data_IF_958208931344
#
_entry.id   IF_958208931344
#
_cell.length_a   1.000
_cell.length_b   1.000
_cell.length_c   1.000
_cell.angle_alpha   90.00
_cell.angle_beta   90.00
_cell.angle_gamma   90.00
#
_symmetry.space_group_name_H-M   'P 1'
#
loop_
_entity.id
_entity.type
_entity.pdbx_description
1 polymer ?
#
# COMPACT_ATOMS: atom_id res chain seq x y z
N UNK A 1 12.68 24.50 -34.39
CA UNK A 1 12.88 23.21 -33.24
C UNK A 1 11.45 23.05 -32.44
N UNK A 2 10.87 22.15 -32.44
CA UNK A 2 9.64 22.39 -31.79
C UNK A 2 10.04 21.03 -30.37
N UNK A 3 10.55 21.42 -29.44
CA UNK A 3 10.53 20.48 -28.14
C UNK A 3 9.50 19.70 -28.19
N UNK A 4 9.25 18.22 -28.81
CA UNK A 4 7.95 17.49 -28.15
C UNK A 4 8.36 16.93 -26.46
N UNK A 5 8.19 17.34 -25.91
CA UNK A 5 7.86 17.00 -24.16
C UNK A 5 7.21 15.70 -24.11
N UNK A 6 7.87 15.09 -24.44
CA UNK A 6 7.67 13.05 -23.94
C UNK A 6 7.69 13.06 -22.79
N UNK A 7 6.14 13.09 -22.37
CA UNK A 7 5.38 13.10 -21.11
C UNK A 7 5.13 11.75 -21.13
N UNK A 8 6.03 10.77 -20.93
CA UNK A 8 6.06 9.45 -20.34
C UNK A 8 5.16 9.47 -19.06
N UNK A 9 3.90 9.42 -19.30
CA UNK A 9 3.14 8.51 -18.37
C UNK A 9 3.51 7.39 -18.24
N UNK A 10 4.29 7.14 -16.99
CA UNK A 10 4.86 6.20 -16.11
C UNK A 10 2.86 5.43 -15.93
N UNK A 11 3.12 4.12 -16.11
CA UNK A 11 1.81 3.75 -15.75
C UNK A 11 1.83 3.68 -14.28
N UNK A 12 1.48 4.02 -13.25
CA UNK A 12 1.73 3.84 -12.22
C UNK A 12 0.82 2.54 -11.52
N UNK A 13 1.40 1.41 -10.82
CA UNK A 13 0.48 0.96 -10.31
C UNK A 13 -0.60 1.21 -8.77
N UNK A 14 -1.37 0.95 -8.86
CA UNK A 14 -2.47 2.04 -8.02
C UNK A 14 -3.11 0.78 -6.94
N UNK A 15 -3.46 1.49 -6.05
CA UNK A 15 -4.66 1.20 -4.89
C UNK A 15 -6.10 1.33 -5.41
N UNK A 16 -6.70 0.26 -5.57
CA UNK A 16 -8.47 0.54 -5.74
C UNK A 16 -9.22 -0.05 -4.64
N UNK A 17 -10.23 0.66 -4.53
CA UNK A 17 -11.70 0.19 -3.82
C UNK A 17 -13.00 -0.95 -4.62
N UNK A 18 -13.01 -1.72 -4.22
CA UNK A 18 -13.57 -2.66 -5.15
C UNK A 18 -15.58 -2.02 -4.85
N UNK A 19 -15.94 -1.70 -5.64
CA UNK A 19 -17.20 -0.93 -6.04
C UNK A 19 -18.44 -1.50 -6.82
N UNK A 20 -19.06 -2.37 -6.18
CA UNK A 20 -19.98 -3.14 -6.98
C UNK A 20 -21.07 -3.10 -6.49
N UNK A 21 -22.14 -3.24 -7.44
CA UNK A 21 -23.70 -2.96 -6.75
C UNK A 21 -24.36 -4.31 -6.08
N UNK A 22 -23.65 -5.41 -6.75
CA UNK A 22 -23.99 -6.36 -6.11
C UNK A 22 -23.02 -6.92 -4.65
N UNK A 23 -22.52 -6.06 -4.49
CA UNK A 23 -21.82 -6.46 -3.37
C UNK A 23 -20.17 -7.49 -3.01
N UNK A 24 -20.44 -7.20 -4.35
CA UNK A 24 -19.01 -8.45 -5.22
C UNK A 24 -18.62 -8.43 -6.27
N UNK A 25 -17.19 -8.61 -6.38
CA UNK A 25 -16.84 -8.91 -7.72
C UNK A 25 -16.36 -10.01 -7.91
N UNK A 26 -16.74 -10.62 -9.02
CA UNK A 26 -15.46 -11.89 -9.83
C UNK A 26 -14.38 -11.72 -10.37
N UNK A 27 -12.98 -12.04 -9.85
CA UNK A 27 -11.49 -11.37 -10.24
C UNK A 27 -11.64 -12.92 -11.01
N UNK A 28 -11.00 -12.84 -12.68
CA UNK A 28 -11.12 -13.55 -13.75
C UNK A 28 -9.86 -14.05 -13.91
N UNK A 29 -9.71 -15.43 -14.76
CA UNK A 29 -8.22 -15.73 -14.83
C UNK A 29 -7.73 -14.91 -16.17
N UNK A 30 -8.53 -14.40 -16.84
CA UNK A 30 -8.44 -13.40 -18.12
C UNK A 30 -9.36 -12.35 -18.60
N UNK A 31 -9.30 -11.37 -19.13
CA UNK A 31 -9.92 -9.91 -19.59
C UNK A 31 -11.51 -10.59 -20.17
N UNK A 32 -11.61 -11.22 -19.59
CA UNK A 32 -13.27 -11.99 -20.50
C UNK A 32 -14.26 -12.27 -19.42
N UNK A 33 -15.23 -11.99 -19.70
CA UNK A 33 -16.77 -12.00 -18.90
C UNK A 33 -16.97 -13.64 -18.54
N UNK A 34 -16.78 -14.32 -19.81
CA UNK A 34 -16.45 -15.74 -19.97
C UNK A 34 -15.49 -16.61 -19.13
N UNK A 35 -14.62 -15.75 -19.01
CA UNK A 35 -12.98 -16.37 -18.66
C UNK A 35 -13.52 -17.25 -16.70
N UNK A 36 -12.82 -18.09 -16.49
CA UNK A 36 -12.88 -19.10 -14.85
C UNK A 36 -12.73 -17.61 -14.22
N UNK A 37 -13.61 -18.04 -12.96
CA UNK A 37 -13.30 -17.29 -11.79
C UNK A 37 -12.25 -18.16 -11.20
N UNK A 38 -11.28 -17.06 -11.20
CA UNK A 38 -10.00 -17.61 -9.94
C UNK A 38 -10.58 -17.37 -8.20
N UNK A 39 -11.21 -16.36 -7.84
CA UNK A 39 -11.44 -15.70 -6.85
C UNK A 39 -13.01 -14.48 -6.42
N UNK A 40 -13.60 -14.43 -5.65
CA UNK A 40 -15.02 -13.31 -5.16
C UNK A 40 -14.26 -12.74 -4.33
N UNK A 41 -14.11 -11.56 -4.49
CA UNK A 41 -14.04 -10.34 -3.76
C UNK A 41 -15.24 -9.44 -3.13
N UNK A 42 -15.36 -8.91 -2.13
CA UNK A 42 -16.48 -8.25 -1.55
C UNK A 42 -16.15 -6.82 -1.81
N UNK A 43 -17.16 -5.98 -1.79
CA UNK A 43 -17.14 -4.20 -2.19
C UNK A 43 -16.84 -3.73 -0.72
N UNK A 44 -16.15 -2.90 -1.22
CA UNK A 44 -15.10 -1.82 -0.32
C UNK A 44 -13.53 -2.58 -0.02
N UNK A 45 -13.62 -3.86 -0.51
CA UNK A 45 -12.14 -4.36 -0.35
C UNK A 45 -10.73 -3.80 -1.12
N UNK A 46 -10.06 -3.44 -1.01
CA UNK A 46 -9.06 -3.36 -1.86
C UNK A 46 -7.99 -4.40 -2.29
N UNK A 47 -7.83 -3.96 -3.75
CA UNK A 47 -6.75 -4.46 -4.47
C UNK A 47 -5.49 -3.77 -4.93
N UNK A 48 -4.91 -4.01 -5.30
CA UNK A 48 -3.97 -3.25 -6.23
C UNK A 48 -3.84 -3.39 -7.85
N UNK A 49 -4.11 -2.45 -8.74
CA UNK A 49 -3.79 -2.36 -10.31
C UNK A 49 -2.67 -2.16 -10.53
N UNK A 50 -2.40 -3.62 -11.49
CA UNK A 50 -0.97 -3.43 -12.28
C UNK A 50 -1.22 -2.64 -13.26
N UNK A 51 -0.58 -2.05 -14.05
CA UNK A 51 -1.15 -1.18 -14.93
C UNK A 51 0.20 -1.37 -15.86
N UNK A 52 -0.66 -2.67 -17.02
CA UNK A 52 0.26 -3.06 -17.77
C UNK A 52 -0.85 -2.53 -19.41
N UNK A 53 0.02 -1.91 -20.30
CA UNK A 53 -0.37 -1.20 -21.34
C UNK A 53 -1.44 -2.47 -22.34
N UNK A 54 -2.18 -3.50 -21.70
CA UNK A 54 -2.69 -4.42 -22.38
C UNK A 54 -4.27 -3.89 -22.80
N UNK A 55 -4.47 -3.66 -24.18
CA UNK A 55 -5.27 -2.81 -24.69
C UNK A 55 -6.57 -3.26 -24.80
N UNK A 56 -7.21 -4.16 -23.70
CA UNK A 56 -8.37 -4.42 -23.35
C UNK A 56 -8.52 -3.45 -22.66
N UNK A 57 -8.81 -2.24 -23.00
CA UNK A 57 -9.61 -0.60 -22.40
C UNK A 57 -10.51 -1.16 -21.28
N UNK A 58 -11.57 -2.13 -20.91
CA UNK A 58 -12.31 -2.15 -19.51
C UNK A 58 -11.33 -3.25 -18.72
N UNK A 59 -10.68 -3.82 -19.11
CA UNK A 59 -10.08 -5.16 -17.50
C UNK A 59 -8.64 -4.47 -17.20
N UNK A 60 -8.64 -4.82 -15.78
CA UNK A 60 -7.73 -4.22 -15.21
C UNK A 60 -6.84 -5.43 -14.60
N UNK A 61 -5.83 -5.74 -14.80
CA UNK A 61 -4.95 -6.93 -14.13
C UNK A 61 -4.33 -6.48 -12.96
N UNK A 62 -4.73 -7.14 -12.19
CA UNK A 62 -5.11 -7.00 -10.64
C UNK A 62 -4.15 -8.10 -9.46
N UNK A 63 -3.87 -7.63 -8.35
CA UNK A 63 -3.70 -8.53 -7.08
C UNK A 63 -4.91 -8.24 -6.07
N UNK A 64 -5.61 -9.11 -5.07
CA UNK A 64 -5.74 -8.99 -3.71
C UNK A 64 -5.65 -10.07 -3.31
N UNK A 65 -4.93 -9.18 -1.92
CA UNK A 65 -4.57 -9.79 -0.52
C UNK A 65 -5.53 -10.06 0.28
N UNK A 66 -5.60 -11.25 0.79
CA UNK A 66 -7.23 -11.77 1.41
C UNK A 66 -6.54 -11.45 3.18
N UNK A 67 -7.74 -11.48 4.00
CA UNK A 67 -6.71 -11.38 5.23
C UNK A 67 -6.41 -11.84 5.75
N UNK A 68 -6.00 -13.48 5.10
CA UNK A 68 -5.19 -14.20 6.09
C UNK A 68 -3.63 -14.34 5.35
N UNK A 69 -3.68 -13.48 4.69
CA UNK A 69 -2.56 -13.27 3.31
C UNK A 69 -2.18 -13.86 2.13
N UNK A 70 -3.54 -14.39 1.70
CA UNK A 70 -3.65 -14.86 0.53
C UNK A 70 -3.67 -14.39 -0.67
N UNK A 71 -2.87 -14.48 -1.31
CA UNK A 71 -2.79 -13.22 -2.53
C UNK A 71 -3.36 -14.27 -3.80
N UNK A 72 -4.02 -13.67 -4.79
CA UNK A 72 -4.56 -13.89 -6.04
C UNK A 72 -4.62 -12.53 -6.96
N UNK A 73 -3.99 -13.49 -8.18
CA UNK A 73 -3.80 -12.54 -9.27
C UNK A 73 -5.14 -12.80 -10.46
N UNK A 74 -5.38 -11.78 -11.27
CA UNK A 74 -6.22 -11.77 -11.92
C UNK A 74 -6.58 -10.67 -12.43
N UNK A 75 -8.02 -10.92 -13.51
CA UNK A 75 -8.49 -9.89 -14.03
C UNK A 75 -9.96 -9.59 -14.01
N UNK A 76 -10.39 -7.88 -13.51
CA UNK A 76 -11.42 -7.64 -12.79
C UNK A 76 -11.37 -6.12 -13.95
N UNK A 77 -13.13 -6.08 -14.26
CA UNK A 77 -13.39 -4.86 -15.09
C UNK A 77 -13.59 -3.88 -14.38
N UNK A 78 -12.83 -2.74 -14.89
CA UNK A 78 -12.63 -1.20 -14.26
C UNK A 78 -14.00 -0.66 -13.80
N UNK A 79 -15.03 -1.32 -14.80
CA UNK A 79 -16.62 -0.79 -14.01
C UNK A 79 -16.62 -0.79 -12.48
N UNK A 80 -15.87 -2.06 -11.84
CA UNK A 80 -16.28 -2.41 -10.51
C UNK A 80 -15.37 -2.03 -9.27
N UNK A 81 -14.64 -0.76 -9.71
CA UNK A 81 -13.49 -0.48 -9.09
C UNK A 81 -13.74 1.13 -8.81
N UNK A 82 -13.43 1.89 -7.97
CA UNK A 82 -12.97 3.02 -7.59
C UNK A 82 -11.46 3.26 -6.86
N UNK A 83 -10.48 4.54 -7.91
CA UNK A 83 -9.22 4.29 -7.91
C UNK A 83 -8.90 5.05 -6.26
N UNK A 84 -8.26 4.68 -5.35
CA UNK A 84 -8.20 5.08 -4.25
C UNK A 84 -7.48 6.55 -4.20
N UNK A 85 -6.59 7.44 -5.22
CA UNK A 85 -6.27 8.61 -6.08
C UNK A 85 -7.23 9.39 -6.31
N UNK A 86 -8.74 8.63 -6.44
CA UNK A 86 -10.10 9.55 -6.94
C UNK A 86 -10.22 10.03 -5.52
N UNK A 87 -10.58 9.74 -4.64
CA UNK A 87 -11.24 10.59 -3.84
C UNK A 87 -10.37 11.66 -3.24
N UNK A 88 -11.10 12.84 -2.45
CA UNK A 88 -10.42 14.26 -1.78
C UNK A 88 -8.80 13.99 -1.52
N UNK A 89 -8.18 14.56 -2.17
CA UNK A 89 -6.63 14.59 -1.55
C UNK A 89 -6.57 15.36 -0.09
N UNK A 90 -6.05 14.96 0.88
CA UNK A 90 -5.48 15.77 1.97
C UNK A 90 -4.07 16.25 1.73
N UNK A 91 -3.59 17.24 0.93
CA UNK A 91 -2.54 17.94 0.74
C UNK A 91 -1.50 17.72 1.79
N UNK A 92 -0.39 17.24 1.04
CA UNK A 92 1.01 17.40 1.89
C UNK A 92 1.41 19.15 2.60
N UNK A 93 1.41 18.79 4.04
CA UNK A 93 1.88 20.57 4.58
C UNK A 93 2.86 20.38 4.43
N UNK A 94 4.18 19.19 4.79
CA UNK A 94 5.41 19.81 4.39
C UNK A 94 6.11 18.06 4.28
N UNK A 95 6.98 17.88 3.94
CA UNK A 95 7.88 16.86 3.86
C UNK A 95 9.23 17.05 3.71
N UNK A 96 9.94 16.66 4.67
CA UNK A 96 11.69 16.13 4.82
C UNK A 96 11.50 14.46 4.82
N UNK A 97 13.11 14.17 4.87
CA UNK A 97 13.96 12.99 4.41
C UNK A 97 12.89 11.82 5.79
N UNK A 98 12.54 12.12 7.04
CA UNK A 98 12.26 11.36 7.26
C UNK A 98 10.58 11.83 8.16
N UNK A 99 9.98 12.31 7.43
CA UNK A 99 8.97 13.42 8.38
C UNK A 99 8.12 13.52 6.86
N UNK A 100 7.04 13.36 7.35
CA UNK A 100 5.73 13.33 6.57
C UNK A 100 4.53 13.80 6.94
N UNK A 101 3.94 15.58 6.65
CA UNK A 101 2.91 15.79 7.26
C UNK A 101 2.10 16.53 6.26
N UNK A 102 0.33 16.09 6.60
CA UNK A 102 -0.12 16.25 5.32
C UNK A 102 -1.61 17.02 6.58
N UNK A 103 -2.69 17.99 5.98
CA UNK A 103 -3.33 18.87 6.53
C UNK A 103 -4.35 18.77 5.95
N UNK A 104 -5.18 18.56 6.33
CA UNK A 104 -6.84 19.03 5.89
C UNK A 104 -7.91 19.47 6.13
N UNK A 105 -8.33 20.82 6.75
CA UNK A 105 -9.66 20.75 7.64
C UNK A 105 -9.49 20.39 8.63
N UNK A 106 -9.77 18.90 9.12
CA UNK A 106 -10.01 18.30 10.87
C UNK A 106 -9.52 17.03 10.32
N UNK A 107 -8.30 16.79 9.23
CA UNK A 107 -7.45 15.83 9.78
C UNK A 107 -6.29 16.35 8.98
N UNK A 108 -5.27 15.93 10.66
CA UNK A 108 -3.90 16.03 10.35
C UNK A 108 -2.98 14.51 10.51
N UNK A 109 -2.30 13.83 9.48
CA UNK A 109 -1.32 12.63 9.31
C UNK A 109 -0.31 13.36 9.38
N UNK A 110 0.98 12.78 10.30
CA UNK A 110 1.75 12.40 10.63
C UNK A 110 3.18 11.21 10.52
N UNK A 111 3.71 11.12 9.64
CA UNK A 111 4.53 9.80 9.18
C UNK A 111 6.10 10.32 9.76
N UNK A 112 6.82 9.34 10.88
CA UNK A 112 7.67 9.77 11.07
C UNK A 112 8.82 8.49 10.84
N UNK A 113 9.60 8.51 10.48
CA UNK A 113 10.98 7.57 10.36
C UNK A 113 11.84 8.10 10.58
N UNK A 114 12.89 6.34 11.52
CA UNK A 114 13.87 6.80 11.96
C UNK A 114 15.09 5.90 11.51
N UNK A 115 16.47 6.11 11.70
CA UNK A 115 17.61 4.96 11.28
C UNK A 115 17.18 3.94 12.43
N UNK A 116 17.61 2.30 11.86
CA UNK A 116 16.90 1.35 12.30
C UNK A 116 18.18 1.00 13.00
N UNK A 117 18.99 0.84 14.33
CA UNK A 117 19.47 -0.14 14.88
C UNK A 117 19.53 -1.31 14.78
N UNK A 118 20.38 -2.12 13.54
CA UNK A 118 20.36 -3.85 13.46
C UNK A 118 20.69 -4.16 14.59
N UNK A 119 22.01 -3.86 15.74
CA UNK A 119 22.82 -4.22 16.17
C UNK A 119 21.92 -4.87 17.70
N UNK A 120 21.15 -3.53 18.07
CA UNK A 120 20.08 -3.96 18.75
C UNK A 120 19.42 -4.90 18.85
N UNK A 121 18.93 -4.99 17.54
CA UNK A 121 17.36 -5.90 16.95
C UNK A 121 17.81 -6.94 16.59
N UNK A 122 18.87 -7.06 16.47
CA UNK A 122 19.22 -8.26 15.46
C UNK A 122 18.80 -9.73 16.16
N UNK A 123 18.63 -9.92 17.67
CA UNK A 123 17.89 -11.37 18.30
C UNK A 123 16.65 -11.17 17.64
N UNK A 124 15.85 -10.41 17.34
CA UNK A 124 14.72 -10.48 16.90
C UNK A 124 14.13 -10.77 15.32
N UNK A 125 15.54 -10.92 14.50
CA UNK A 125 15.33 -11.53 13.23
C UNK A 125 15.42 -13.25 13.32
N UNK A 126 14.53 -14.05 12.28
CA UNK A 126 14.79 -15.20 12.25
C UNK A 126 15.21 -15.08 10.51
N UNK A 127 15.68 -15.89 10.22
CA UNK A 127 16.19 -16.65 8.68
C UNK A 127 16.43 -17.96 8.32
N UNK A 128 15.79 -18.06 6.81
CA UNK A 128 15.63 -19.37 6.55
C UNK A 128 17.24 -18.96 5.23
N UNK A 129 17.04 -20.23 5.39
CA UNK A 129 18.58 -21.01 4.39
C UNK A 129 17.98 -21.16 2.93
N UNK A 130 18.77 -20.17 1.98
CA UNK A 130 18.12 -20.34 0.53
C UNK A 130 19.43 -20.62 -0.38
N UNK A 131 19.81 -21.51 -0.90
CA UNK A 131 21.07 -21.93 -1.78
C UNK A 131 22.42 -21.54 -1.00
N UNK A 132 22.53 -21.59 0.35
CA UNK A 132 23.55 -21.70 1.30
C UNK A 132 23.43 -20.36 1.80
N UNK A 133 23.02 -19.27 1.23
CA UNK A 133 22.94 -18.00 1.95
C UNK A 133 21.49 -17.83 2.96
N UNK A 134 21.94 -17.30 4.23
CA UNK A 134 21.11 -16.84 4.91
C UNK A 134 20.45 -15.42 5.04
N UNK A 135 18.76 -15.95 4.86
CA UNK A 135 18.28 -14.43 4.58
C UNK A 135 17.52 -13.92 5.80
N UNK A 136 17.48 -12.86 6.40
CA UNK A 136 16.47 -12.88 7.19
C UNK A 136 14.90 -12.39 6.62
N UNK A 137 14.19 -12.97 6.93
CA UNK A 137 12.57 -13.63 6.39
C UNK A 137 11.64 -12.96 7.54
N UNK A 138 12.13 -12.77 8.60
CA UNK A 138 11.20 -12.41 9.54
C UNK A 138 11.75 -11.51 10.50
N UNK A 139 10.81 -10.51 11.11
CA UNK A 139 10.92 -9.76 12.39
C UNK A 139 9.87 -9.85 13.58
N UNK A 140 10.65 -10.04 14.79
CA UNK A 140 9.78 -10.36 15.92
C UNK A 140 8.33 -11.20 15.23
N UNK A 141 8.61 -12.42 14.30
CA UNK A 141 7.57 -13.59 13.86
C UNK A 141 6.78 -13.10 12.87
N UNK A 142 7.02 -11.87 12.19
CA UNK A 142 6.31 -10.75 10.88
C UNK A 142 7.37 -11.46 9.80
N UNK A 143 6.37 -11.41 8.52
CA UNK A 143 7.09 -11.58 7.67
C UNK A 143 7.99 -9.90 7.45
N UNK A 144 9.25 -9.99 7.04
CA UNK A 144 9.79 -8.57 6.51
C UNK A 144 9.00 -7.58 5.30
N UNK A 145 9.25 -6.58 5.17
CA UNK A 145 8.97 -5.85 4.36
C UNK A 145 10.10 -4.70 4.30
N UNK A 146 10.62 -4.22 2.62
CA UNK A 146 11.26 -3.03 2.08
C UNK A 146 12.92 -3.73 2.32
N UNK A 147 12.71 -4.96 2.31
CA UNK A 147 14.66 -5.39 2.01
C UNK A 147 14.62 -6.43 1.36
N UNK A 148 15.80 -7.01 0.51
CA UNK A 148 16.33 -8.15 -0.18
C UNK A 148 17.35 -9.18 0.29
N UNK A 149 16.84 -9.47 1.86
CA UNK A 149 17.59 -9.83 2.48
C UNK A 149 18.93 -8.66 2.97
N UNK A 150 18.41 -7.70 2.72
CA UNK A 150 19.80 -6.77 3.18
C UNK A 150 19.23 -6.24 4.82
N UNK A 151 20.17 -5.65 5.38
CA UNK A 151 19.88 -5.20 6.76
C UNK A 151 19.38 -3.68 6.68
N UNK A 152 18.25 -3.50 7.60
CA UNK A 152 17.28 -2.71 7.32
C UNK A 152 17.97 -1.27 7.61
N UNK A 153 17.77 -0.04 7.10
CA UNK A 153 18.53 1.24 7.10
C UNK A 153 17.60 2.13 7.70
N UNK A 154 16.03 2.76 7.76
CA UNK A 154 14.90 2.89 8.50
C UNK A 154 13.75 1.71 8.92
N UNK A 155 13.17 2.70 9.72
CA UNK A 155 11.67 2.06 10.36
C UNK A 155 10.75 3.28 10.44
N UNK A 156 9.92 2.84 10.79
CA UNK A 156 8.68 4.05 11.07
C UNK A 156 9.20 4.28 12.72
N UNK A 157 9.50 5.25 13.25
CA UNK A 157 8.94 5.89 14.40
C UNK A 157 7.97 5.81 14.95
N UNK A 158 6.62 6.70 14.20
CA UNK A 158 5.09 6.57 14.15
C UNK A 158 4.47 6.84 13.07
N UNK A 159 3.17 6.59 13.20
CA UNK A 159 2.11 7.02 12.41
C UNK A 159 0.97 7.93 13.28
N UNK A 160 0.60 9.10 13.20
CA UNK A 160 -0.14 10.04 14.02
C UNK A 160 -1.58 10.17 12.91
N UNK A 161 -2.69 9.96 12.92
CA UNK A 161 -3.77 10.35 12.76
C UNK A 161 -4.64 11.07 13.45
N UNK A 162 -4.61 12.70 13.54
CA UNK A 162 -6.00 12.78 13.92
C UNK A 162 -6.68 13.50 13.23
N UNK A 163 -7.92 12.88 13.35
CA UNK A 163 -9.59 12.98 12.50
C UNK A 163 -10.68 13.18 13.69
N UNK A 164 -11.24 14.65 13.54
CA UNK A 164 -12.48 15.20 14.23
C UNK A 164 -12.28 14.79 15.73
N UNK A 165 -11.17 15.87 15.82
CA UNK A 165 -10.48 16.13 17.29
C UNK A 165 -10.48 15.00 18.40
N UNK A 166 -10.44 13.93 17.84
CA UNK A 166 -10.00 12.44 18.09
C UNK A 166 -8.24 12.12 17.51
N UNK A 167 -6.93 11.50 18.21
CA UNK A 167 -5.89 11.55 17.69
C UNK A 167 -6.05 9.38 18.15
N UNK A 168 -5.42 9.05 16.81
CA UNK A 168 -5.34 7.78 16.58
C UNK A 168 -3.56 7.69 16.54
N UNK A 169 -2.73 6.77 17.13
CA UNK A 169 -1.42 6.26 17.36
C UNK A 169 -1.55 5.00 16.26
N UNK A 170 -1.53 4.66 14.93
CA UNK A 170 -1.00 2.62 15.00
C UNK A 170 -0.07 2.18 15.70
N UNK A 171 -0.27 1.50 15.83
CA UNK A 171 0.45 0.28 17.00
C UNK A 171 1.79 0.01 16.50
N UNK A 172 3.01 0.18 17.08
CA UNK A 172 3.99 -0.21 16.64
C UNK A 172 3.95 -2.18 15.69
N UNK A 173 3.60 -2.39 16.58
CA UNK A 173 2.82 -4.21 16.37
C UNK A 173 2.93 -3.89 14.54
N UNK A 174 1.74 -2.97 14.03
CA UNK A 174 1.58 -2.90 12.83
C UNK A 174 2.21 -2.25 11.75
N UNK A 175 3.27 -1.87 12.43
CA UNK A 175 4.47 -1.07 11.27
C UNK A 175 6.57 -1.10 11.79
N UNK A 176 6.08 -2.34 12.39
CA UNK A 176 7.59 -2.84 13.04
C UNK A 176 8.15 -3.70 12.21
N UNK A 177 7.72 -4.46 11.05
CA UNK A 177 7.96 -5.21 10.24
C UNK A 177 8.20 -4.56 8.64
N UNK A 178 8.07 -3.60 8.76
CA UNK A 178 8.35 -2.58 7.46
C UNK A 178 9.16 -1.34 7.82
N UNK A 179 10.58 -1.54 6.51
CA UNK A 179 11.37 -1.21 6.56
C UNK A 179 11.37 0.05 5.59
N UNK A 180 13.12 0.61 5.77
CA UNK A 180 13.01 1.16 4.50
C UNK A 180 12.64 2.55 4.16
N UNK A 181 11.70 3.39 4.93
CA UNK A 181 10.79 4.14 4.49
C UNK A 181 11.30 5.41 3.64
N UNK A 182 10.30 5.41 3.01
CA UNK A 182 10.22 6.46 1.75
C UNK A 182 8.93 7.93 2.07
N UNK A 183 9.25 8.84 3.74
CA UNK A 183 8.64 9.55 3.78
C UNK A 183 8.16 10.54 2.66
N UNK A 184 8.86 10.66 1.72
CA UNK A 184 8.58 11.52 0.62
C UNK A 184 7.43 10.82 -0.51
N UNK A 185 7.22 9.48 -0.89
CA UNK A 185 5.98 8.76 -1.66
C UNK A 185 4.56 8.76 -0.74
N UNK A 186 4.73 9.68 0.60
CA UNK A 186 3.54 9.37 1.28
C UNK A 186 2.41 10.27 0.08
N UNK A 187 1.22 9.68 0.47
CA UNK A 187 0.11 10.34 -0.16
C UNK A 187 -1.23 10.04 0.94
N UNK A 188 -2.13 10.46 0.79
CA UNK A 188 -3.61 10.48 1.98
C UNK A 188 -4.66 11.40 1.00
N UNK A 189 -5.93 10.77 1.01
CA UNK A 189 -7.24 10.54 0.56
C UNK A 189 -8.11 10.06 1.48
N UNK A 190 -8.83 10.97 1.10
CA UNK A 190 -10.05 10.94 1.89
C UNK A 190 -11.61 10.66 1.47
N UNK A 191 -12.06 9.61 1.48
CA UNK A 191 -13.92 9.24 1.31
C UNK A 191 -14.55 9.61 2.34
N UNK A 192 -14.85 10.98 2.17
CA UNK A 192 -15.94 11.15 2.67
C UNK A 192 -17.47 10.91 3.34
N UNK A 193 -17.75 9.65 2.10
CA UNK A 193 -19.14 9.07 2.15
C UNK A 193 -19.00 8.31 3.48
N UNK A 194 -17.93 7.19 3.53
CA UNK A 194 -17.59 6.36 4.53
C UNK A 194 -16.51 6.59 5.72
N UNK A 195 -16.19 7.99 5.64
CA UNK A 195 -15.17 8.61 6.81
C UNK A 195 -14.09 7.85 6.66
N UNK A 196 -13.67 8.01 5.53
CA UNK A 196 -12.47 6.77 5.33
C UNK A 196 -10.88 7.77 4.95
N UNK A 197 -9.95 7.65 5.85
CA UNK A 197 -8.61 8.30 5.68
C UNK A 197 -7.99 6.97 4.69
N UNK A 198 -7.28 6.97 4.00
CA UNK A 198 -6.27 6.04 3.51
C UNK A 198 -4.86 7.18 3.64
N UNK A 199 -3.92 6.52 3.94
CA UNK A 199 -2.45 6.53 3.47
C UNK A 199 -1.98 5.59 2.80
N UNK A 200 -1.42 6.12 1.69
CA UNK A 200 -0.57 5.11 0.48
C UNK A 200 0.83 5.55 0.38
N UNK A 201 1.63 4.78 0.59
CA UNK A 201 3.13 4.90 0.67
C UNK A 201 3.69 4.12 -0.37
N UNK A 202 4.52 4.32 -1.35
CA UNK A 202 5.42 3.10 -1.95
C UNK A 202 7.44 3.11 -0.70
N UNK A 203 7.70 2.32 -0.33
CA UNK A 203 8.80 2.80 0.51
C UNK A 203 10.02 0.86 -0.29
N UNK A 204 11.04 1.52 0.47
CA UNK A 204 12.33 0.61 -0.54
C UNK A 204 12.52 1.00 -1.72
N UNK A 205 12.85 0.14 -2.44
CA UNK A 205 13.50 0.62 -3.98
C UNK A 205 13.90 -1.10 -4.56
N UNK A 206 14.09 -1.32 -5.83
CA UNK A 206 14.14 -2.48 -6.82
C UNK A 206 13.53 -3.77 -6.08
N UNK A 207 14.34 -4.88 -5.83
CA UNK A 207 13.78 -6.27 -5.33
C UNK A 207 12.98 -6.08 -4.14
N UNK A 208 13.34 -4.79 -3.26
CA UNK A 208 12.96 -4.83 -1.91
C UNK A 208 11.67 -3.78 -1.94
N UNK A 209 11.48 -3.29 -2.69
CA UNK A 209 10.20 -2.52 -3.32
C UNK A 209 8.99 -2.81 -2.48
N UNK A 210 8.11 -2.23 -2.20
CA UNK A 210 6.82 -2.51 -1.49
C UNK A 210 5.71 -1.17 -1.46
N UNK A 211 4.37 -1.74 -1.84
CA UNK A 211 3.62 -0.55 -1.67
C UNK A 211 2.58 -0.97 -0.25
N UNK A 212 1.88 0.28 0.14
CA UNK A 212 1.66 -0.15 1.55
C UNK A 212 0.52 0.95 1.64
N UNK A 213 -0.82 0.30 1.70
CA UNK A 213 -2.19 1.42 1.97
C UNK A 213 -2.59 0.69 3.36
N UNK A 214 -2.84 1.79 4.22
CA UNK A 214 -3.18 2.35 5.85
C UNK A 214 -5.09 2.76 5.74
N UNK A 215 -5.30 1.74 6.65
CA UNK A 215 -7.06 2.42 6.53
C UNK A 215 -7.32 2.85 7.72
N UNK A 216 -7.93 4.03 7.91
CA UNK A 216 -8.07 4.71 8.79
C UNK A 216 -9.92 5.19 8.59
N UNK A 217 -10.74 4.17 9.36
CA UNK A 217 -12.52 4.59 8.97
C UNK A 217 -13.08 4.89 10.54
N UNK A 218 -13.59 6.07 10.37
CA UNK A 218 -14.05 6.64 11.37
C UNK A 218 -13.70 7.05 12.87
N UNK A 219 -11.82 7.50 12.29
CA UNK A 219 -11.10 7.30 13.24
C UNK A 219 -10.45 6.28 14.36
N UNK A 220 -10.47 5.18 13.55
CA UNK A 220 -10.32 3.53 14.09
C UNK A 220 -9.50 3.37 12.74
N UNK A 221 -7.94 2.86 13.43
CA UNK A 221 -7.51 1.79 12.02
C UNK A 221 -7.84 1.01 12.17
N UNK A 222 -8.18 0.34 10.77
CA UNK A 222 -8.88 -1.07 10.07
C UNK A 222 -7.61 -2.47 9.50
N UNK A 223 -6.60 -1.70 9.31
CA UNK A 223 -5.54 -2.33 8.66
C UNK A 223 -4.73 -2.01 7.76
N UNK A 224 -3.61 -2.82 7.12
CA UNK A 224 -2.99 -2.24 6.19
C UNK A 224 -3.13 -2.82 5.02
N UNK A 225 -3.12 -2.69 3.97
CA UNK A 225 -2.69 -3.98 2.37
C UNK A 225 -1.11 -3.79 2.46
N UNK A 226 -0.49 -4.48 2.12
CA UNK A 226 0.78 -4.91 1.53
C UNK A 226 0.73 -5.61 0.87
N UNK A 227 1.78 -4.60 -0.70
CA UNK A 227 2.01 -5.58 -2.04
C UNK A 227 3.52 -5.19 -2.28
N UNK A 228 4.11 -6.25 -3.39
CA UNK A 228 5.05 -6.22 -3.87
C UNK A 228 4.62 -5.46 -5.25
N UNK A 229 5.23 -4.31 -5.82
CA UNK A 229 4.82 -3.69 -7.19
C UNK A 229 5.41 -3.71 -7.86
N UNK A 230 6.52 -4.65 -7.88
CA UNK A 230 7.67 -4.93 -9.34
C UNK A 230 8.24 -6.15 -9.09
#
# INVERSE_FOLDING_TARGET
>A
MLAAALSFQCSFAQFAKIADKDGYVNMRKEADVKSNIVGKINSHEIIYVFTLEDHSKNWLNADYTDKNGETWSGYIHSSRIKYIESYESVPRASAIENKAVFNSKNITVTIESEPFNYKENKPHFSSTSYNGYKVEDKFKGQQIWGTDGTIPQTHYKSISVKMNGKTLEISPKEIENLFNINNESAECYFDAEHETLYISMVNSDGAGGYAVLFKIQKGVYKGKTLIMPF
#
